data_IF_530686358701
#
_entry.id   IF_530686358701
#
_cell.length_a   1.000
_cell.length_b   1.000
_cell.length_c   1.000
_cell.angle_alpha   90.00
_cell.angle_beta   90.00
_cell.angle_gamma   90.00
#
_symmetry.space_group_name_H-M   'P 1'
#
loop_
_entity.id
_entity.type
_entity.pdbx_description
1 polymer ?
#
# COMPACT_ATOMS: atom_id res chain seq x y z
N UNK A 1 -20.36 28.66 -9.42
CA UNK A 1 -20.05 27.41 -7.95
C UNK A 1 -18.64 27.35 -7.95
N UNK A 2 -18.09 27.38 -6.76
CA UNK A 2 -16.40 27.58 -6.39
C UNK A 2 -16.12 25.85 -6.58
N UNK A 3 -14.93 25.37 -6.79
CA UNK A 3 -14.66 24.20 -6.57
C UNK A 3 -14.93 23.21 -5.45
N UNK A 4 -14.75 24.23 -4.24
CA UNK A 4 -14.91 23.62 -2.85
C UNK A 4 -16.09 23.72 -2.78
N UNK A 5 -17.27 24.09 -3.43
CA UNK A 5 -18.59 24.14 -3.11
C UNK A 5 -19.08 22.79 -3.93
N UNK A 6 -18.30 22.73 -4.47
CA UNK A 6 -19.33 21.40 -5.76
C UNK A 6 -18.37 19.96 -5.13
N UNK A 7 -17.22 20.12 -4.41
CA UNK A 7 -16.79 19.04 -3.30
C UNK A 7 -17.47 18.72 -2.24
N UNK A 8 -18.13 19.35 -1.51
CA UNK A 8 -18.96 19.47 -0.24
C UNK A 8 -20.30 19.14 -0.38
N UNK A 9 -21.42 19.31 -1.66
CA UNK A 9 -22.45 18.98 -2.35
C UNK A 9 -22.37 17.89 -2.22
N UNK A 10 -20.94 17.00 -2.93
CA UNK A 10 -20.99 15.67 -3.87
C UNK A 10 -20.35 14.80 -2.55
N UNK A 11 -20.02 15.52 -1.36
CA UNK A 11 -19.93 14.92 -0.05
C UNK A 11 -21.57 14.50 0.72
N UNK A 12 -21.88 15.72 1.36
CA UNK A 12 -23.01 15.17 1.33
C UNK A 12 -24.12 14.52 0.52
N UNK A 13 -24.39 14.30 -0.27
CA UNK A 13 -25.12 13.38 -1.25
C UNK A 13 -24.61 11.84 -1.13
N UNK A 14 -23.12 11.91 -0.50
CA UNK A 14 -22.64 10.53 -0.54
C UNK A 14 -22.89 10.07 1.03
N UNK A 15 -23.24 10.61 1.83
CA UNK A 15 -23.33 10.58 3.40
C UNK A 15 -21.94 10.36 4.32
N UNK A 16 -20.90 11.25 3.22
CA UNK A 16 -19.87 11.12 3.98
C UNK A 16 -19.68 12.38 4.85
N UNK A 17 -18.76 12.44 6.19
CA UNK A 17 -18.47 13.57 6.74
C UNK A 17 -17.33 14.25 5.92
N UNK A 18 -17.51 15.64 6.26
CA UNK A 18 -16.72 16.87 5.82
C UNK A 18 -15.67 16.71 6.76
N UNK A 19 -15.45 16.39 7.72
CA UNK A 19 -14.05 15.78 8.57
C UNK A 19 -13.24 15.07 8.34
N UNK A 20 -13.86 13.84 7.24
CA UNK A 20 -12.72 12.84 6.86
C UNK A 20 -12.01 13.31 5.61
N UNK A 21 -12.23 14.64 5.51
CA UNK A 21 -11.62 15.07 4.01
C UNK A 21 -10.52 16.15 4.74
N UNK A 22 -9.21 15.46 4.32
CA UNK A 22 -8.01 16.98 5.03
C UNK A 22 -8.20 17.88 4.02
N UNK A 23 -7.62 19.20 5.13
CA UNK A 23 -7.70 20.47 4.41
C UNK A 23 -6.89 20.53 3.11
N UNK A 24 -7.74 21.20 2.61
CA UNK A 24 -7.03 21.28 0.88
C UNK A 24 -7.10 20.66 0.18
N UNK A 25 -8.02 19.22 0.24
CA UNK A 25 -8.07 18.43 -0.55
C UNK A 25 -9.30 17.85 -1.41
N UNK A 26 -9.30 17.10 -2.11
CA UNK A 26 -10.75 16.89 -2.89
C UNK A 26 -11.27 15.71 -3.28
N UNK A 27 -12.70 15.33 -2.66
CA UNK A 27 -12.83 13.88 -3.08
C UNK A 27 -12.49 13.26 -4.53
N UNK A 28 -12.43 12.29 -4.87
CA UNK A 28 -12.40 11.60 -6.29
C UNK A 28 -13.02 10.21 -6.22
N UNK A 29 -13.87 9.71 -7.47
CA UNK A 29 -14.31 8.73 -7.46
C UNK A 29 -13.51 7.85 -8.35
N UNK A 30 -12.82 8.16 -9.08
CA UNK A 30 -11.31 8.22 -9.83
C UNK A 30 -10.48 7.96 -9.16
N UNK A 31 -9.23 6.28 -9.40
CA UNK A 31 -8.09 6.26 -8.64
C UNK A 31 -7.33 6.59 -9.84
N UNK A 32 -6.57 7.85 -9.43
CA UNK A 32 -5.87 8.30 -10.28
C UNK A 32 -4.57 7.47 -10.01
N UNK A 33 -3.86 6.97 -11.22
CA UNK A 33 -3.00 6.04 -11.11
C UNK A 33 -1.64 7.30 -11.65
N UNK A 34 -0.67 7.14 -10.40
CA UNK A 34 0.62 7.94 -10.74
C UNK A 34 1.80 6.77 -10.32
N UNK A 35 2.31 6.85 -11.22
CA UNK A 35 3.61 6.39 -11.25
C UNK A 35 5.04 6.73 -11.88
N UNK A 36 6.56 6.71 -11.19
CA UNK A 36 7.68 6.89 -11.49
C UNK A 36 8.30 6.16 -13.04
N UNK A 37 8.16 6.87 -14.32
CA UNK A 37 8.71 6.35 -15.14
C UNK A 37 7.69 5.71 -15.69
N UNK A 38 8.22 4.30 -16.41
CA UNK A 38 6.65 3.49 -17.23
C UNK A 38 6.64 2.47 -16.47
N UNK A 39 4.93 1.98 -16.58
CA UNK A 39 4.58 0.91 -16.10
C UNK A 39 5.48 -0.71 -16.48
N UNK A 40 5.87 -0.96 -15.18
CA UNK A 40 6.80 -2.33 -15.29
C UNK A 40 6.12 -2.89 -15.89
N UNK A 41 6.48 -3.91 -16.88
CA UNK A 41 6.10 -5.27 -17.47
C UNK A 41 6.91 -6.29 -16.50
N UNK A 42 5.90 -7.07 -15.15
CA UNK A 42 5.93 -7.39 -14.16
C UNK A 42 5.99 -9.25 -14.73
N UNK A 43 7.00 -9.86 -15.09
CA UNK A 43 6.53 -11.19 -15.34
C UNK A 43 6.64 -11.92 -13.49
N UNK A 44 5.44 -12.42 -13.37
CA UNK A 44 4.95 -12.95 -12.50
C UNK A 44 6.06 -14.95 -11.71
N UNK A 45 6.57 -14.89 -12.74
CA UNK A 45 7.64 -16.50 -12.80
C UNK A 45 8.69 -16.14 -12.45
N UNK A 46 9.23 -14.53 -12.44
CA UNK A 46 10.75 -14.69 -12.03
C UNK A 46 10.72 -13.63 -10.52
N UNK A 47 9.66 -13.33 -10.46
CA UNK A 47 9.17 -12.42 -9.40
C UNK A 47 9.35 -12.50 -7.67
N UNK A 48 10.39 -11.82 -6.96
CA UNK A 48 10.47 -12.10 -5.73
C UNK A 48 9.91 -10.99 -4.96
N UNK A 49 10.19 -11.36 -3.43
CA UNK A 49 9.86 -10.79 -2.37
C UNK A 49 11.03 -10.71 -1.86
N UNK A 50 11.73 -10.10 -1.08
CA UNK A 50 12.57 -10.14 -0.11
C UNK A 50 12.35 -9.58 0.89
N UNK A 51 12.94 -10.39 2.58
CA UNK A 51 12.65 -9.42 3.53
C UNK A 51 14.39 -10.40 4.24
N UNK A 52 15.25 -8.98 4.22
CA UNK A 52 16.67 -8.82 5.02
C UNK A 52 17.06 -8.09 6.14
N UNK A 53 18.08 -7.53 6.36
CA UNK A 53 18.48 -6.59 7.35
C UNK A 53 18.74 -7.39 8.77
N UNK A 54 18.25 -6.12 9.67
CA UNK A 54 18.01 -6.75 11.23
C UNK A 54 16.69 -7.90 11.28
N UNK A 55 17.36 -9.33 10.44
CA UNK A 55 16.06 -10.22 10.67
C UNK A 55 17.21 -11.17 11.00
N UNK A 56 16.64 -12.28 12.26
CA UNK A 56 17.33 -13.48 11.90
C UNK A 56 16.64 -14.78 11.01
N UNK A 57 15.92 -14.21 10.39
CA UNK A 57 15.44 -15.43 9.34
C UNK A 57 15.03 -14.50 8.30
N UNK A 58 16.38 -14.36 7.16
CA UNK A 58 16.02 -13.63 6.04
C UNK A 58 15.08 -14.53 4.88
N UNK A 59 14.36 -13.82 4.52
CA UNK A 59 12.90 -14.69 3.98
C UNK A 59 13.07 -14.15 2.48
N UNK A 60 12.93 -15.05 1.31
CA UNK A 60 12.76 -15.02 -0.21
C UNK A 60 11.38 -15.70 -0.48
N UNK A 61 10.61 -15.07 -1.13
CA UNK A 61 8.94 -15.81 -1.30
C UNK A 61 8.88 -15.38 -3.47
N UNK A 62 8.35 -16.57 -3.69
CA UNK A 62 8.12 -15.95 -4.92
C UNK A 62 6.63 -15.72 -4.49
N UNK A 63 6.29 -15.24 -5.96
CA UNK A 63 4.65 -14.87 -5.91
C UNK A 63 3.59 -15.67 -5.20
N UNK A 64 3.96 -17.22 -5.69
CA UNK A 64 2.67 -18.17 -5.72
C UNK A 64 2.83 -18.31 -3.80
N UNK A 65 4.40 -18.12 -3.19
CA UNK A 65 4.40 -18.33 -2.01
C UNK A 65 3.99 -17.16 -1.47
N UNK A 66 4.17 -16.44 -1.63
CA UNK A 66 2.96 -14.94 -1.09
C UNK A 66 1.40 -14.71 -1.42
N UNK A 67 1.24 -15.42 -2.28
CA UNK A 67 -0.49 -15.39 -2.63
C UNK A 67 -0.59 -16.57 -1.82
N UNK A 68 -0.53 -17.59 -1.17
CA UNK A 68 -0.45 -19.06 -0.31
C UNK A 68 -0.36 -18.51 1.31
N UNK A 69 -0.01 -17.96 1.37
CA UNK A 69 -0.50 -16.86 2.58
C UNK A 69 -1.69 -16.48 3.36
N UNK A 70 -2.00 -16.46 4.61
CA UNK A 70 -3.07 -15.85 5.41
C UNK A 70 -3.12 -14.60 4.82
N UNK A 71 -4.64 -14.50 4.13
CA UNK A 71 -5.20 -12.56 3.66
C UNK A 71 -6.04 -12.11 4.50
N UNK A 72 -5.52 -10.94 4.67
CA UNK A 72 -6.93 -9.83 5.63
C UNK A 72 -7.10 -8.69 4.32
N UNK A 73 -7.92 -8.20 4.77
CA UNK A 73 -8.92 -7.56 3.98
C UNK A 73 -8.99 -5.93 5.59
N UNK A 74 -8.99 -4.81 4.78
CA UNK A 74 -8.89 -3.52 5.33
C UNK A 74 -8.96 -2.71 4.32
N UNK A 75 -10.48 -1.80 5.00
CA UNK A 75 -11.13 -0.75 4.68
C UNK A 75 -10.27 0.55 4.79
N UNK A 76 -9.92 1.52 4.39
CA UNK A 76 -9.54 2.79 4.46
C UNK A 76 -9.82 3.45 3.69
N UNK A 77 -9.38 5.07 4.09
CA UNK A 77 -9.73 6.57 3.00
C UNK A 77 -7.98 6.59 2.40
N UNK A 78 -7.85 6.73 1.19
CA UNK A 78 -6.46 7.41 0.59
C UNK A 78 -6.89 8.86 0.63
N UNK A 79 -5.49 9.07 1.42
CA UNK A 79 -5.16 10.56 0.68
C UNK A 79 -3.86 11.10 0.41
N UNK A 80 -4.13 11.20 -0.95
CA UNK A 80 -2.93 11.60 -1.80
C UNK A 80 -1.82 12.83 -1.75
N UNK A 81 -0.77 13.18 -1.91
CA UNK A 81 0.19 14.02 -1.25
C UNK A 81 -0.60 15.18 -2.90
N UNK A 82 -1.13 14.70 -4.22
CA UNK A 82 -1.51 15.29 -4.90
C UNK A 82 -3.16 16.07 -5.17
N UNK A 83 -3.52 15.99 -3.77
CA UNK A 83 -4.37 16.73 -3.17
C UNK A 83 -6.02 15.70 -3.30
N UNK A 84 -5.80 14.68 -3.70
CA UNK A 84 -7.27 14.19 -3.50
C UNK A 84 -7.38 13.07 -2.96
N UNK A 85 -8.48 12.48 -2.37
CA UNK A 85 -9.29 11.88 -1.51
C UNK A 85 -10.19 10.86 -1.95
N UNK A 86 -9.75 9.23 -1.85
CA UNK A 86 -10.74 8.43 -1.98
C UNK A 86 -11.32 7.33 -0.94
N UNK A 87 -12.27 7.45 -0.56
CA UNK A 87 -13.43 6.90 1.01
C UNK A 87 -13.39 5.65 0.73
N UNK A 88 -13.37 4.64 1.68
CA UNK A 88 -13.82 3.16 1.98
C UNK A 88 -13.68 2.52 0.80
N UNK A 89 -12.13 2.60 0.70
CA UNK A 89 -11.31 1.79 -0.37
C UNK A 89 -10.93 0.30 0.35
N UNK A 90 -11.29 -0.68 0.10
CA UNK A 90 -11.24 -1.88 0.30
C UNK A 90 -9.77 -2.75 -0.30
N UNK A 91 -9.09 -3.15 0.20
CA UNK A 91 -7.80 -3.97 0.44
C UNK A 91 -7.83 -5.46 0.80
N UNK A 92 -6.98 -6.06 -0.28
CA UNK A 92 -6.86 -7.30 0.76
C UNK A 92 -5.68 -7.79 0.20
N UNK A 93 -4.73 -8.68 1.00
CA UNK A 93 -3.48 -9.02 1.03
C UNK A 93 -3.11 -9.78 2.37
N UNK A 94 -1.43 -9.64 2.32
CA UNK A 94 -0.65 -10.46 3.40
C UNK A 94 -0.65 -9.25 4.54
N UNK A 95 -0.98 -9.47 5.89
CA UNK A 95 -0.27 -8.68 6.93
C UNK A 95 1.17 -8.33 6.83
N UNK A 96 1.96 -7.37 6.46
CA UNK A 96 2.89 -6.81 7.13
C UNK A 96 3.70 -7.88 8.36
N UNK A 97 2.86 -7.94 9.38
CA UNK A 97 3.03 -8.18 10.61
C UNK A 97 3.37 -9.33 10.51
N UNK A 98 2.72 -10.04 9.87
CA UNK A 98 2.64 -11.94 9.51
C UNK A 98 3.93 -12.17 8.97
N UNK A 99 4.47 -11.53 8.29
CA UNK A 99 5.72 -11.57 6.87
C UNK A 99 6.81 -11.29 7.97
N UNK A 100 6.80 -9.72 9.17
CA UNK A 100 8.03 -9.69 9.99
C UNK A 100 7.96 -10.75 10.87
N UNK A 101 7.03 -11.34 11.72
CA UNK A 101 6.91 -12.40 12.88
C UNK A 101 7.67 -13.46 11.92
N UNK A 102 7.84 -13.98 10.96
CA UNK A 102 8.23 -15.05 10.21
C UNK A 102 9.46 -15.21 9.78
N UNK A 103 9.91 -13.51 9.88
CA UNK A 103 11.01 -12.68 9.28
C UNK A 103 12.03 -12.89 10.60
N UNK A 104 11.18 -13.03 11.96
CA UNK A 104 11.57 -12.57 13.40
C UNK A 104 12.74 -11.25 13.25
N UNK A 105 12.35 -10.31 13.40
CA UNK A 105 12.94 -8.45 13.31
C UNK A 105 13.47 -8.33 14.76
N UNK A 106 14.55 -8.47 14.37
CA UNK A 106 15.43 -7.71 15.68
C UNK A 106 15.27 -6.19 16.49
N UNK A 107 15.31 -6.52 17.89
CA UNK A 107 15.26 -5.24 18.75
C UNK A 107 15.30 -3.87 18.53
N UNK A 108 16.47 -3.97 17.59
CA UNK A 108 17.71 -2.46 17.15
C UNK A 108 17.03 -2.02 16.27
N UNK A 109 15.63 -3.25 15.22
CA UNK A 109 15.06 -2.49 14.46
C UNK A 109 14.22 -1.54 14.62
N UNK A 110 14.38 0.04 13.87
CA UNK A 110 13.78 0.74 14.23
C UNK A 110 12.74 1.26 12.72
N UNK A 111 13.35 0.97 11.34
CA UNK A 111 12.62 1.44 10.24
C UNK A 111 12.51 0.23 9.15
N UNK A 112 11.75 0.50 8.23
CA UNK A 112 11.93 -0.44 7.21
C UNK A 112 12.31 0.40 5.80
N UNK A 113 13.03 -0.10 5.21
CA UNK A 113 13.83 0.24 3.78
C UNK A 113 12.64 -0.41 2.61
N UNK A 114 11.82 0.66 1.73
CA UNK A 114 11.04 -0.43 1.06
C UNK A 114 11.94 0.57 -0.06
N UNK A 115 11.89 -1.44 -1.63
CA UNK A 115 12.71 -1.00 -2.44
C UNK A 115 11.93 -1.45 -3.61
N UNK A 116 11.18 -0.66 -4.25
CA UNK A 116 10.43 -0.74 -5.57
C UNK A 116 11.12 -1.01 -7.08
N UNK A 117 10.31 -1.84 -8.06
CA UNK A 117 10.91 -1.48 -9.21
C UNK A 117 11.39 -0.08 -9.14
N UNK A 118 12.39 -0.43 -10.63
CA UNK A 118 13.62 0.73 -11.18
C UNK A 118 13.96 1.69 -9.94
N UNK A 119 14.42 0.94 -8.74
CA UNK A 119 15.33 2.19 -7.85
C UNK A 119 13.92 2.61 -7.00
N UNK A 120 12.56 2.64 -6.50
CA UNK A 120 12.06 3.65 -6.03
C UNK A 120 12.16 3.19 -4.97
N UNK A 121 12.96 3.83 -3.50
CA UNK A 121 12.65 3.83 -2.57
C UNK A 121 11.71 4.58 -1.46
N UNK A 122 11.74 4.29 0.07
CA UNK A 122 10.49 4.34 0.85
C UNK A 122 11.16 4.21 2.12
N UNK A 123 10.79 5.11 2.83
CA UNK A 123 11.44 4.37 4.61
C UNK A 123 10.12 4.85 5.08
N UNK A 124 9.71 3.56 6.25
CA UNK A 124 8.88 4.15 7.39
C UNK A 124 9.38 3.25 8.94
N UNK A 125 9.12 4.72 9.65
CA UNK A 125 9.35 3.73 10.91
C UNK A 125 8.53 2.45 11.24
N UNK A 126 9.26 1.53 12.07
CA UNK A 126 8.67 0.13 12.16
C UNK A 126 7.33 0.01 12.49
N UNK A 127 7.39 0.73 13.55
CA UNK A 127 6.20 0.80 14.41
C UNK A 127 4.39 1.25 13.52
N UNK A 128 4.57 1.99 12.35
CA UNK A 128 4.00 2.06 11.67
C UNK A 128 3.59 1.00 10.68
N UNK A 129 4.76 0.91 10.45
CA UNK A 129 4.70 -0.64 9.26
C UNK A 129 4.03 -1.86 9.75
N UNK A 130 4.06 -1.75 10.84
CA UNK A 130 3.50 -3.08 11.39
C UNK A 130 1.65 -2.88 12.38
N UNK A 131 1.32 -1.72 11.80
CA UNK A 131 -0.15 -1.86 12.27
C UNK A 131 -0.63 -2.32 11.62
N UNK A 132 -1.91 -2.56 12.21
CA UNK A 132 -3.22 -4.18 11.61
C UNK A 132 -3.81 -3.96 10.89
N UNK A 133 -3.78 -2.70 9.83
CA UNK A 133 -4.07 -1.73 8.72
C UNK A 133 -3.22 -2.44 7.66
N UNK A 134 -1.93 -2.13 8.02
CA UNK A 134 -0.87 -2.65 6.96
C UNK A 134 -0.93 -3.96 6.45
N UNK A 135 -0.72 -4.05 5.02
CA UNK A 135 -0.73 -5.52 4.58
C UNK A 135 0.21 -4.82 3.06
N UNK A 136 0.77 -5.97 2.55
CA UNK A 136 1.20 -5.88 1.33
C UNK A 136 0.01 -6.35 0.18
N UNK A 137 -0.81 -5.40 -0.44
CA UNK A 137 -2.23 -5.91 -1.38
C UNK A 137 -1.80 -6.17 -2.53
N UNK A 138 -2.57 -7.46 -2.57
CA UNK A 138 -2.73 -8.22 -3.92
C UNK A 138 -4.25 -8.13 -4.56
N UNK A 139 -5.18 -7.36 -3.88
CA UNK A 139 -6.51 -7.43 -4.31
C UNK A 139 -6.70 -5.95 -3.97
N UNK A 140 -7.81 -5.41 -5.15
CA UNK A 140 -8.61 -3.83 -4.49
C UNK A 140 -10.16 -4.15 -5.23
N UNK A 141 -10.77 -3.78 -4.16
CA UNK A 141 -12.21 -4.00 -4.61
C UNK A 141 -12.72 -5.32 -5.21
N UNK A 142 -11.80 -5.93 -4.32
CA UNK A 142 -11.85 -7.42 -4.69
C UNK A 142 -11.35 -8.44 -5.84
N UNK A 143 -11.26 -7.09 -6.52
CA UNK A 143 -10.61 -7.64 -7.86
C UNK A 143 -8.80 -7.41 -7.74
N UNK A 144 -7.91 -8.24 -8.83
CA UNK A 144 -6.38 -7.97 -8.88
C UNK A 144 -6.18 -6.71 -9.36
N UNK A 145 -4.78 -6.25 -8.22
CA UNK A 145 -4.12 -5.17 -8.64
C UNK A 145 -3.38 -5.34 -10.30
N UNK A 146 -3.91 -4.36 -11.05
CA UNK A 146 -3.18 -4.26 -12.57
C UNK A 146 -2.04 -3.84 -12.60
N UNK A 147 -1.07 -3.68 -13.36
CA UNK A 147 0.44 -3.65 -13.80
C UNK A 147 0.73 -2.27 -13.06
N UNK A 148 -0.32 -1.28 -13.62
CA UNK A 148 -0.28 0.14 -13.02
C UNK A 148 -0.01 0.24 -12.20
N UNK A 149 -0.65 -0.62 -10.95
CA UNK A 149 -1.08 -0.69 -9.81
C UNK A 149 -0.13 -1.93 -9.01
N UNK A 150 0.38 -2.30 -9.44
CA UNK A 150 1.35 -3.51 -9.11
C UNK A 150 3.09 -2.91 -9.55
N UNK A 151 3.17 -1.83 -9.50
CA UNK A 151 4.37 -1.13 -9.87
C UNK A 151 4.98 -1.13 -8.34
N UNK A 152 5.23 -1.92 -7.60
CA UNK A 152 5.77 -1.65 -6.33
C UNK A 152 6.79 -3.60 -6.02
N UNK A 153 7.34 -3.21 -6.49
CA UNK A 153 8.20 -4.30 -6.07
C UNK A 153 8.66 -3.60 -4.78
N UNK A 154 8.64 -4.63 -3.74
CA UNK A 154 8.75 -4.28 -2.10
C UNK A 154 10.18 -5.14 -2.23
N UNK A 155 11.62 -4.33 -2.06
CA UNK A 155 12.54 -5.18 -1.40
C UNK A 155 12.93 -4.34 0.29
N UNK A 156 12.67 -4.99 0.88
CA UNK A 156 12.97 -3.98 2.38
C UNK A 156 14.33 -4.71 2.50
N UNK A 157 15.07 -3.40 2.98
CA UNK A 157 16.27 -3.77 3.32
C UNK A 157 17.17 -2.42 4.39
N UNK A 158 17.88 -2.96 5.28
CA UNK A 158 18.14 -2.35 6.30
C UNK A 158 17.25 -1.58 7.50
#
# INVERSE_FOLDING_TARGET
>A
MSFFSRNRAELADLGISEDRLPPGQYHTKRFPVLHVGSVPDVDLSTWDFVVDGLVSSPLRFSWSDLMDMPTVSVTTDIHCVTKWTKFDTSWSGVSTRHVFDLAQVGADATHVMIEADQGYTANLPLEDFLTESSLFASLYEGEPLTPDRKSTRLNSSH
#
